data_IF_874194092288
#
_entry.id   IF_874194092288
#
_cell.length_a   1.000
_cell.length_b   1.000
_cell.length_c   1.000
_cell.angle_alpha   90.00
_cell.angle_beta   90.00
_cell.angle_gamma   90.00
#
_symmetry.space_group_name_H-M   'P 1'
#
loop_
_entity.id
_entity.type
_entity.pdbx_description
1 polymer ?
#
# COMPACT_ATOMS: atom_id res chain seq x y z
N UNK A 1 -44.99 -29.92 44.33
CA UNK A 1 -44.45 -28.52 44.21
C UNK A 1 -42.99 -29.27 43.77
N UNK A 2 -42.46 -29.42 42.06
CA UNK A 2 -41.08 -29.66 41.77
C UNK A 2 -40.33 -28.78 40.76
N UNK A 3 -39.16 -28.29 41.52
CA UNK A 3 -38.55 -26.68 41.25
C UNK A 3 -37.81 -27.57 40.15
N UNK A 4 -37.90 -26.78 38.58
CA UNK A 4 -36.68 -27.27 37.55
C UNK A 4 -35.55 -25.71 37.42
N UNK A 5 -34.70 -26.42 37.74
CA UNK A 5 -33.33 -25.98 37.91
C UNK A 5 -32.65 -26.11 36.45
N UNK A 6 -32.96 -24.74 35.69
CA UNK A 6 -32.20 -24.57 34.65
C UNK A 6 -30.97 -24.40 34.74
N UNK A 7 -30.06 -24.85 34.30
CA UNK A 7 -28.52 -25.25 34.49
C UNK A 7 -28.18 -23.92 32.73
N UNK A 8 -27.72 -22.76 32.72
CA UNK A 8 -27.24 -22.07 32.15
C UNK A 8 -25.71 -22.29 32.13
N UNK A 9 -25.36 -23.00 31.12
CA UNK A 9 -23.89 -23.06 30.31
C UNK A 9 -23.55 -22.46 30.02
N UNK A 10 -22.54 -21.32 30.37
CA UNK A 10 -21.66 -20.24 30.63
C UNK A 10 -20.28 -20.60 29.06
N UNK A 11 -20.55 -20.55 28.19
CA UNK A 11 -19.86 -20.59 27.10
C UNK A 11 -18.24 -19.62 27.39
N UNK A 12 -17.15 -20.23 27.88
CA UNK A 12 -15.52 -19.92 27.87
C UNK A 12 -15.44 -19.68 26.81
N UNK A 13 -15.02 -18.58 26.55
CA UNK A 13 -14.21 -17.53 25.65
C UNK A 13 -13.37 -18.34 25.42
N UNK A 14 -12.72 -19.44 24.52
CA UNK A 14 -11.13 -20.06 24.48
C UNK A 14 -10.28 -18.52 24.07
N UNK A 15 -9.17 -17.90 24.22
CA UNK A 15 -8.33 -16.86 23.54
C UNK A 15 -7.42 -18.14 22.72
N UNK A 16 -8.34 -17.67 21.77
CA UNK A 16 -7.44 -18.19 20.02
C UNK A 16 -5.84 -17.16 19.98
N UNK A 17 -4.65 -18.11 21.19
CA UNK A 17 -3.61 -17.60 20.93
C UNK A 17 -2.90 -17.93 19.35
N UNK A 18 -3.12 -16.41 18.38
CA UNK A 18 -2.58 -16.97 17.28
C UNK A 18 -1.13 -17.29 17.30
N UNK A 19 -0.56 -18.31 17.00
CA UNK A 19 0.52 -18.39 16.94
C UNK A 19 1.70 -17.87 15.80
N UNK A 20 2.51 -16.80 16.95
CA UNK A 20 3.67 -16.20 15.79
C UNK A 20 4.62 -17.36 15.50
N UNK A 21 4.50 -17.68 13.90
CA UNK A 21 5.49 -17.63 13.16
C UNK A 21 6.96 -17.62 13.68
N UNK A 22 7.86 -17.42 14.29
CA UNK A 22 9.13 -17.36 14.61
C UNK A 22 10.31 -18.52 13.63
N UNK A 23 10.89 -18.31 13.18
CA UNK A 23 11.96 -18.89 12.47
C UNK A 23 12.87 -19.96 13.57
N UNK A 24 12.43 -21.17 13.46
CA UNK A 24 12.98 -22.12 14.33
C UNK A 24 13.82 -23.15 13.38
N UNK A 25 14.54 -23.54 14.37
CA UNK A 25 16.09 -24.34 13.56
C UNK A 25 15.60 -25.39 14.46
N UNK A 26 15.84 -27.11 13.47
CA UNK A 26 16.00 -28.07 13.75
C UNK A 26 17.16 -28.21 13.08
N UNK A 27 18.41 -28.59 14.32
CA UNK A 27 19.65 -29.16 13.76
C UNK A 27 20.08 -30.27 14.36
N UNK A 28 21.15 -31.19 14.44
CA UNK A 28 21.39 -32.17 15.02
C UNK A 28 21.87 -31.67 16.42
N UNK A 29 23.03 -30.48 16.10
CA UNK A 29 23.57 -29.67 17.28
C UNK A 29 23.47 -28.27 17.07
N UNK A 30 23.71 -27.47 17.89
CA UNK A 30 23.92 -25.63 17.98
C UNK A 30 23.86 -25.13 19.24
N UNK A 31 23.52 -23.91 19.05
CA UNK A 31 23.77 -22.83 20.22
C UNK A 31 23.72 -21.12 19.68
N UNK A 32 23.34 -20.85 21.17
CA UNK A 32 23.32 -19.29 20.86
C UNK A 32 24.20 -18.63 21.93
N UNK A 33 25.06 -17.64 21.52
CA UNK A 33 25.88 -16.83 22.05
C UNK A 33 26.06 -15.90 22.19
N UNK A 34 25.99 -14.61 22.85
CA UNK A 34 26.54 -13.19 23.14
C UNK A 34 27.42 -12.93 23.51
N UNK A 35 28.26 -11.98 22.99
CA UNK A 35 29.83 -11.38 22.75
C UNK A 35 29.79 -10.15 22.03
N UNK A 36 30.03 -8.89 23.26
CA UNK A 36 30.31 -8.13 23.11
C UNK A 36 28.87 -7.39 22.32
N UNK A 37 27.76 -7.19 22.84
CA UNK A 37 26.15 -6.97 22.16
C UNK A 37 26.26 -7.77 21.07
N UNK A 38 26.76 -8.42 20.16
CA UNK A 38 26.36 -9.36 19.43
C UNK A 38 25.66 -10.43 19.55
N UNK A 39 24.63 -10.89 19.43
CA UNK A 39 24.18 -12.33 19.52
C UNK A 39 24.81 -12.92 18.18
N UNK A 40 25.33 -14.30 18.41
CA UNK A 40 26.09 -15.48 17.15
C UNK A 40 25.15 -16.56 17.66
N UNK A 41 23.93 -16.96 16.32
CA UNK A 41 23.41 -18.22 16.99
C UNK A 41 24.13 -19.51 15.46
N UNK A 42 24.52 -20.39 16.07
CA UNK A 42 24.86 -21.54 15.03
C UNK A 42 24.43 -22.92 15.11
N UNK A 43 24.55 -23.56 14.46
CA UNK A 43 24.06 -24.84 13.96
C UNK A 43 24.97 -26.09 13.39
N UNK A 44 25.20 -27.20 13.96
CA UNK A 44 26.09 -28.03 12.85
C UNK A 44 25.48 -29.06 12.37
N UNK A 45 25.86 -28.06 10.73
CA UNK A 45 24.96 -28.77 9.62
C UNK A 45 24.91 -30.74 10.05
N UNK A 46 24.00 -30.77 8.74
CA UNK A 46 23.91 -32.35 8.09
C UNK A 46 24.54 -33.15 7.26
N UNK A 47 25.10 -34.21 7.02
CA UNK A 47 25.71 -34.44 5.98
C UNK A 47 24.84 -34.54 4.60
N UNK A 48 23.63 -34.53 4.68
CA UNK A 48 22.77 -33.90 3.44
C UNK A 48 21.60 -33.41 4.00
N UNK A 49 21.45 -32.16 3.20
CA UNK A 49 20.43 -31.16 3.31
C UNK A 49 19.36 -30.87 2.20
N UNK A 50 18.04 -30.99 2.74
CA UNK A 50 16.97 -30.84 1.76
C UNK A 50 16.65 -29.31 1.92
N UNK A 51 16.20 -28.58 1.14
CA UNK A 51 15.67 -27.63 0.94
C UNK A 51 14.62 -27.95 0.52
N UNK A 52 13.10 -28.12 1.04
CA UNK A 52 11.49 -27.48 0.28
C UNK A 52 11.04 -26.18 0.34
N UNK A 53 10.76 -25.96 -0.68
CA UNK A 53 10.34 -24.55 -1.16
C UNK A 53 8.95 -24.55 -1.30
N UNK A 54 7.78 -23.99 -0.98
CA UNK A 54 6.58 -24.05 -1.67
C UNK A 54 6.28 -22.12 -2.07
N UNK A 55 7.14 -21.39 -2.25
CA UNK A 55 7.19 -19.56 -2.50
C UNK A 55 6.70 -19.24 -1.16
N UNK A 56 6.05 -19.84 -0.33
CA UNK A 56 5.65 -19.54 1.23
C UNK A 56 6.20 -19.89 2.67
N UNK A 57 6.43 -21.06 2.52
CA UNK A 57 7.47 -21.33 3.47
C UNK A 57 8.60 -22.15 2.75
N UNK A 58 10.15 -21.72 3.30
CA UNK A 58 10.86 -22.59 2.81
C UNK A 58 11.35 -23.67 4.34
N UNK A 59 11.61 -24.67 3.98
CA UNK A 59 12.45 -25.77 4.75
C UNK A 59 13.54 -26.50 4.56
N UNK A 60 14.50 -26.02 5.34
CA UNK A 60 15.89 -26.13 4.85
C UNK A 60 16.37 -27.30 6.32
N UNK A 61 16.91 -28.24 6.14
CA UNK A 61 17.27 -29.13 7.36
C UNK A 61 18.63 -28.44 7.51
N UNK A 62 19.00 -28.89 8.91
CA UNK A 62 20.29 -28.42 9.73
C UNK A 62 20.91 -26.82 9.41
N UNK A 63 20.10 -25.89 9.28
CA UNK A 63 20.85 -24.57 9.26
C UNK A 63 19.77 -23.62 9.43
N UNK A 64 20.21 -22.22 9.68
CA UNK A 64 19.68 -21.26 9.82
C UNK A 64 19.27 -20.54 8.92
N UNK A 65 18.23 -20.65 8.58
CA UNK A 65 16.89 -19.63 7.30
C UNK A 65 17.90 -18.52 7.71
N UNK A 66 18.79 -17.77 7.16
CA UNK A 66 18.83 -16.67 6.58
C UNK A 66 17.59 -15.57 5.86
N UNK A 67 17.00 -15.09 6.44
CA UNK A 67 15.96 -13.91 5.94
C UNK A 67 16.30 -13.69 4.49
N UNK A 68 15.56 -14.30 3.33
CA UNK A 68 16.46 -13.71 2.00
C UNK A 68 17.03 -11.96 2.22
N UNK A 69 17.81 -12.22 1.07
CA UNK A 69 18.24 -9.97 0.92
C UNK A 69 17.17 -9.86 0.50
N UNK A 70 16.39 -9.14 1.28
CA UNK A 70 15.33 -7.96 0.69
C UNK A 70 16.03 -7.17 -0.15
N UNK A 71 15.47 -6.41 -1.06
CA UNK A 71 16.00 -4.89 -1.33
C UNK A 71 14.96 -4.07 -0.64
N UNK A 72 15.84 -3.22 -0.41
CA UNK A 72 15.22 -2.37 0.60
C UNK A 72 15.07 -0.98 -0.90
N UNK A 73 13.72 -0.67 -0.67
CA UNK A 73 13.37 0.76 -1.01
C UNK A 73 12.76 1.94 -0.83
N UNK A 74 13.47 2.81 -0.48
CA UNK A 74 12.38 4.40 0.07
C UNK A 74 12.22 5.09 -0.88
N UNK A 75 10.59 4.75 -1.32
CA UNK A 75 10.13 5.73 -1.78
C UNK A 75 9.38 7.05 -1.37
N UNK A 76 9.41 8.00 -1.92
CA UNK A 76 8.49 9.17 -1.61
C UNK A 76 7.76 9.73 -2.42
N UNK A 77 6.28 9.36 -2.46
CA UNK A 77 4.74 10.02 -2.79
C UNK A 77 3.81 10.15 -2.34
N UNK A 78 3.39 11.40 -3.27
CA UNK A 78 2.27 12.28 -2.75
C UNK A 78 0.88 11.70 -3.61
N UNK A 79 0.06 11.80 -2.39
CA UNK A 79 -1.61 11.29 -3.09
C UNK A 79 -2.20 12.70 -3.65
N UNK A 80 -2.95 13.17 -4.72
CA UNK A 80 -3.21 14.49 -5.07
C UNK A 80 -4.37 14.53 -4.21
N UNK A 81 -5.11 13.77 -3.38
CA UNK A 81 -6.44 13.82 -2.68
C UNK A 81 -6.34 14.00 -1.60
N UNK A 82 -5.58 14.03 -0.96
CA UNK A 82 -5.32 14.16 0.72
C UNK A 82 -4.27 15.56 0.57
N UNK A 83 -3.35 15.44 -0.36
CA UNK A 83 -2.27 16.62 -0.35
C UNK A 83 -2.58 17.72 0.02
N UNK A 84 -2.13 18.38 0.68
CA UNK A 84 -2.03 19.94 1.06
C UNK A 84 -1.03 20.69 0.89
N UNK A 85 -1.09 21.44 -0.53
CA UNK A 85 0.14 22.28 -0.61
C UNK A 85 0.52 23.86 0.27
N UNK A 86 -0.50 23.85 1.17
CA UNK A 86 -0.03 25.12 2.55
C UNK A 86 0.89 24.30 3.22
N UNK A 87 0.53 23.19 3.85
CA UNK A 87 1.35 22.45 4.61
C UNK A 87 2.36 21.78 4.20
N UNK A 88 2.51 21.02 2.87
CA UNK A 88 3.46 20.44 2.30
C UNK A 88 3.17 18.92 3.17
N UNK A 89 1.95 18.54 3.36
CA UNK A 89 1.69 17.26 3.88
C UNK A 89 0.44 16.62 3.53
N UNK A 90 0.08 15.49 3.72
CA UNK A 90 -0.77 14.94 3.58
C UNK A 90 -1.93 14.39 4.59
N UNK A 91 -3.10 14.98 4.56
CA UNK A 91 -4.18 14.66 5.40
C UNK A 91 -4.23 13.27 5.63
N UNK A 92 -4.67 12.49 7.03
CA UNK A 92 -4.60 11.25 7.75
C UNK A 92 -5.95 10.92 8.41
N UNK A 93 -6.73 11.37 7.45
CA UNK A 93 -8.22 11.59 8.44
C UNK A 93 -9.24 9.76 7.91
N UNK A 94 -8.31 9.36 7.38
CA UNK A 94 -8.62 8.01 7.26
C UNK A 94 -8.64 6.87 8.55
N UNK A 95 -7.23 7.62 8.57
CA UNK A 95 -6.69 6.91 9.96
C UNK A 95 -6.70 7.43 11.43
N UNK A 96 -7.49 8.60 11.27
CA UNK A 96 -8.32 9.18 12.62
C UNK A 96 -9.37 9.00 12.80
N UNK A 97 -9.96 8.32 11.11
CA UNK A 97 -11.39 7.98 11.89
C UNK A 97 -11.56 6.39 11.97
N UNK A 98 -10.70 5.84 12.13
CA UNK A 98 -10.25 4.12 12.35
C UNK A 98 -10.97 3.32 11.20
N UNK A 99 -10.74 4.20 9.82
CA UNK A 99 -11.39 3.08 8.30
C UNK A 99 -9.90 2.70 7.89
N UNK A 100 -9.12 2.98 7.82
CA UNK A 100 -7.86 1.90 7.42
C UNK A 100 -7.77 0.84 7.76
N UNK A 101 -7.57 -0.05 6.89
CA UNK A 101 -7.99 -1.70 6.68
C UNK A 101 -6.63 -1.99 7.17
N UNK A 102 -6.35 -3.15 8.59
CA UNK A 102 -5.21 -3.55 8.98
C UNK A 102 -4.30 -4.48 7.64
N UNK A 103 -5.32 -5.65 6.97
CA UNK A 103 -4.57 -6.00 5.76
C UNK A 103 -4.77 -5.34 4.64
N UNK A 104 -3.93 -5.45 3.47
CA UNK A 104 -3.82 -4.51 2.39
C UNK A 104 -5.59 -4.65 2.10
N UNK A 105 -5.62 -4.08 0.77
CA UNK A 105 -6.86 -3.65 0.11
C UNK A 105 -6.79 -4.41 -1.20
N UNK A 106 -5.86 -4.58 -1.72
CA UNK A 106 -5.07 -4.48 -3.14
C UNK A 106 -5.57 -6.33 -3.55
N UNK A 107 -5.85 -6.90 -2.98
CA UNK A 107 -6.26 -8.14 -3.30
C UNK A 107 -7.68 -8.29 -3.04
N UNK A 108 -8.66 -7.58 -2.56
CA UNK A 108 -9.98 -7.81 -2.14
C UNK A 108 -10.53 -6.78 -3.56
N UNK A 109 -9.50 -5.83 -4.00
CA UNK A 109 -9.83 -5.35 -5.04
C UNK A 109 -9.56 -5.28 -6.43
N UNK A 110 -8.69 -6.69 -6.60
CA UNK A 110 -8.28 -7.44 -7.86
C UNK A 110 -7.03 -7.08 -8.42
N UNK A 111 -6.16 -6.66 -7.56
CA UNK A 111 -4.89 -5.91 -7.95
C UNK A 111 -3.90 -7.62 -8.49
N UNK A 112 -3.24 -7.47 -9.76
CA UNK A 112 -2.21 -8.53 -9.77
C UNK A 112 -1.26 -8.58 -8.59
N UNK A 113 -0.90 -9.71 -7.39
CA UNK A 113 0.50 -9.52 -7.17
C UNK A 113 1.30 -11.04 -7.37
N UNK A 114 2.09 -10.54 -7.56
CA UNK A 114 3.57 -10.91 -7.94
C UNK A 114 4.89 -11.81 -6.86
N UNK A 115 5.06 -12.90 -6.05
CA UNK A 115 5.65 -12.67 -5.28
C UNK A 115 5.82 -12.41 -3.80
N UNK A 116 4.23 -11.79 -3.87
CA UNK A 116 4.37 -10.81 -2.52
C UNK A 116 2.71 -10.58 -2.36
N UNK A 117 1.85 -9.72 -1.90
CA UNK A 117 0.56 -9.83 -1.40
C UNK A 117 0.14 -10.43 0.24
N UNK A 118 -0.44 -10.32 0.35
CA UNK A 118 -1.49 -10.82 1.97
C UNK A 118 -0.93 -10.05 2.99
N UNK A 119 -0.03 -8.89 2.77
CA UNK A 119 0.47 -7.85 3.63
C UNK A 119 -0.36 -7.17 4.73
N UNK A 120 -0.37 -7.36 6.05
CA UNK A 120 -0.96 -6.60 7.29
C UNK A 120 -0.14 -6.17 8.01
N UNK A 121 -0.61 -4.69 8.79
CA UNK A 121 -0.43 -3.95 9.47
C UNK A 121 -0.84 -4.46 10.94
N UNK A 122 -0.36 -3.41 11.87
CA UNK A 122 -0.70 -3.57 13.17
C UNK A 122 -1.04 -2.05 13.73
N UNK A 123 -2.34 -2.37 14.60
CA UNK A 123 -3.63 -0.87 15.35
C UNK A 123 -2.24 -0.11 15.73
N UNK A 124 -1.13 -0.84 16.37
CA UNK A 124 0.20 0.38 16.67
C UNK A 124 0.68 1.34 15.66
N UNK A 125 0.81 0.68 14.74
CA UNK A 125 1.54 1.54 13.53
C UNK A 125 0.28 2.53 12.86
N UNK A 126 -1.07 2.23 12.68
CA UNK A 126 -2.24 3.14 12.95
C UNK A 126 -2.11 4.26 13.71
N UNK A 127 -1.46 4.32 14.76
CA UNK A 127 -1.87 5.26 15.80
C UNK A 127 -1.00 6.16 16.13
N UNK A 128 0.20 5.89 15.30
CA UNK A 128 1.13 7.64 15.47
C UNK A 128 0.49 8.40 14.66
N UNK A 129 0.57 9.69 15.11
CA UNK A 129 0.16 10.74 14.95
C UNK A 129 1.33 11.74 13.94
N UNK A 130 1.02 12.92 13.27
CA UNK A 130 2.28 13.82 12.75
C UNK A 130 2.52 13.49 11.46
N UNK A 131 3.99 13.62 11.31
CA UNK A 131 4.37 13.46 9.84
C UNK A 131 4.66 12.41 9.56
N UNK A 132 4.74 11.60 10.55
CA UNK A 132 4.82 9.55 10.36
C UNK A 132 3.40 9.12 10.21
N UNK A 133 2.53 10.18 10.39
CA UNK A 133 1.10 9.31 10.31
C UNK A 133 0.48 8.80 8.93
N UNK A 134 0.10 7.09 9.20
CA UNK A 134 -0.37 6.56 8.13
C UNK A 134 -1.70 7.07 7.49
N UNK A 135 -1.09 7.69 5.93
CA UNK A 135 -2.58 7.95 5.20
C UNK A 135 -3.18 6.59 4.57
N UNK A 136 -2.50 6.06 3.82
CA UNK A 136 -3.16 5.04 3.04
C UNK A 136 -2.12 3.83 2.81
N UNK A 137 -2.85 2.88 2.65
CA UNK A 137 -2.03 1.73 1.73
C UNK A 137 -1.35 2.21 0.19
N UNK A 138 -0.49 1.67 0.04
CA UNK A 138 0.21 2.25 -1.41
C UNK A 138 0.52 0.21 -2.25
N UNK A 139 0.66 0.35 -3.39
CA UNK A 139 0.65 -1.21 -4.08
C UNK A 139 2.18 -0.86 -4.86
N UNK A 140 3.38 -1.60 -4.78
CA UNK A 140 4.46 -1.05 -5.54
C UNK A 140 4.72 -2.24 -6.57
N UNK A 141 4.68 -2.21 -7.59
CA UNK A 141 5.43 -3.47 -8.36
C UNK A 141 7.16 -2.86 -8.96
N UNK A 142 7.63 -3.83 -9.19
CA UNK A 142 9.07 -4.34 -10.01
C UNK A 142 8.65 -4.91 -10.74
N UNK A 143 9.60 -3.89 -12.11
CA UNK A 143 9.23 -4.18 -13.79
C UNK A 143 10.84 -4.75 -14.10
N UNK A 144 10.96 -5.36 -15.23
CA UNK A 144 11.97 -6.39 -15.77
C UNK A 144 12.50 -4.67 -16.40
N UNK A 145 13.64 -4.71 -16.19
CA UNK A 145 14.45 -3.94 -17.07
C UNK A 145 14.64 -3.41 -18.40
N UNK A 146 14.01 -4.88 -19.18
CA UNK A 146 13.98 -4.77 -20.36
C UNK A 146 12.93 -4.75 -21.02
N UNK A 147 11.79 -4.71 -19.96
CA UNK A 147 9.86 -5.05 -20.64
C UNK A 147 9.48 -4.34 -19.61
N UNK A 148 9.27 -2.63 -19.56
CA UNK A 148 8.60 -2.42 -18.52
C UNK A 148 7.07 -2.87 -18.19
N UNK A 149 6.52 -3.53 -18.98
CA UNK A 149 5.15 -4.06 -18.99
C UNK A 149 4.97 -5.09 -18.32
N UNK A 150 6.30 -5.83 -18.18
CA UNK A 150 6.54 -7.17 -16.94
C UNK A 150 7.00 -6.84 -15.79
N UNK A 151 6.06 -7.47 -14.79
CA UNK A 151 6.08 -7.46 -13.63
C UNK A 151 6.47 -8.70 -12.93
N UNK A 152 7.50 -8.61 -12.11
CA UNK A 152 8.53 -9.62 -11.71
C UNK A 152 8.51 -9.73 -9.50
N UNK A 153 7.91 -8.64 -9.47
CA UNK A 153 7.35 -8.92 -7.67
C UNK A 153 6.73 -7.33 -7.33
N UNK A 154 6.00 -7.53 -6.43
CA UNK A 154 4.85 -6.96 -5.95
C UNK A 154 4.82 -6.61 -4.32
N UNK A 155 4.74 -5.87 -3.56
CA UNK A 155 4.39 -5.06 -2.77
C UNK A 155 3.51 -4.02 -2.30
N UNK A 156 3.02 -5.09 -1.11
CA UNK A 156 1.70 -3.37 -0.45
C UNK A 156 2.83 -2.88 1.04
N UNK A 157 2.90 -1.47 0.85
CA UNK A 157 2.99 -0.68 1.33
C UNK A 157 2.23 0.24 1.99
N UNK A 158 2.83 1.23 3.23
CA UNK A 158 2.17 2.40 3.50
C UNK A 158 2.36 3.81 3.16
N UNK A 159 1.72 4.65 3.39
CA UNK A 159 1.95 5.97 2.56
C UNK A 159 2.05 7.04 3.70
N UNK A 160 2.78 7.94 4.57
CA UNK A 160 2.35 8.91 5.27
C UNK A 160 2.49 9.79 5.05
N UNK A 161 2.16 10.92 6.26
CA UNK A 161 1.62 12.44 5.25
C UNK A 161 2.77 12.96 5.21
N UNK A 162 4.05 13.19 5.11
CA UNK A 162 5.63 13.62 4.56
C UNK A 162 5.46 12.60 3.38
N UNK A 163 4.69 11.97 2.72
CA UNK A 163 5.03 11.23 1.34
C UNK A 163 5.75 9.95 1.74
N UNK A 164 6.60 9.40 2.80
CA UNK A 164 7.19 8.71 2.79
C UNK A 164 6.84 7.18 2.95
N UNK A 165 7.09 6.34 1.72
CA UNK A 165 6.12 5.26 1.73
C UNK A 165 7.31 4.15 3.04
N UNK A 166 6.45 3.45 3.37
CA UNK A 166 6.97 2.64 4.65
C UNK A 166 6.66 1.41 4.68
N UNK A 167 7.39 0.48 5.19
CA UNK A 167 6.40 -1.34 4.98
C UNK A 167 5.52 -1.28 6.08
N UNK A 168 5.28 -2.56 6.29
CA UNK A 168 3.92 -2.43 7.30
C UNK A 168 4.52 -2.40 8.96
N UNK A 169 5.52 -2.35 9.14
CA UNK A 169 6.10 -1.90 10.72
C UNK A 169 5.52 -0.31 10.55
N UNK A 170 5.66 0.63 9.91
CA UNK A 170 5.25 1.88 9.56
C UNK A 170 6.59 3.11 9.58
N UNK A 171 7.96 2.41 9.93
CA UNK A 171 8.97 2.79 9.76
C UNK A 171 10.25 2.28 9.21
N UNK A 172 10.26 1.18 8.40
CA UNK A 172 11.00 0.06 7.66
C UNK A 172 11.23 0.90 6.41
N UNK A 173 12.00 0.52 5.58
CA UNK A 173 12.62 0.67 4.20
C UNK A 173 11.26 -0.27 3.32
N UNK A 174 10.37 -0.02 2.68
CA UNK A 174 10.09 -1.55 1.51
C UNK A 174 10.79 -2.78 1.41
N UNK A 175 10.66 -3.96 1.91
CA UNK A 175 11.08 -4.77 1.33
C UNK A 175 10.96 -6.07 0.27
N UNK A 176 11.59 -5.94 -0.76
CA UNK A 176 11.26 -6.87 -1.97
C UNK A 176 11.73 -8.24 -1.82
N UNK A 177 10.85 -9.50 -1.60
CA UNK A 177 11.76 -10.44 -1.76
C UNK A 177 11.79 -10.74 -3.66
N UNK A 178 12.86 -10.13 -4.24
CA UNK A 178 13.86 -10.18 -5.38
C UNK A 178 15.40 -10.05 -5.63
N UNK A 179 15.64 -10.43 -6.70
CA UNK A 179 17.22 -10.50 -7.04
C UNK A 179 17.33 -9.30 -7.02
N UNK A 180 19.01 -8.58 -6.67
CA UNK A 180 19.63 -7.34 -6.76
C UNK A 180 19.52 -7.53 -8.37
N UNK A 181 19.10 -6.44 -9.27
CA UNK A 181 18.90 -6.02 -10.31
C UNK A 181 18.52 -4.64 -10.41
N UNK A 182 18.63 -4.18 -11.72
CA UNK A 182 18.42 -2.77 -12.44
C UNK A 182 16.54 -3.31 -12.56
N UNK A 183 15.37 -2.09 -12.45
CA UNK A 183 14.09 -2.51 -12.22
C UNK A 183 13.22 -0.81 -12.38
N UNK A 184 12.47 -1.35 -13.35
CA UNK A 184 11.51 0.05 -13.06
C UNK A 184 10.45 -0.24 -12.00
N UNK A 185 10.46 0.70 -11.29
CA UNK A 185 9.15 0.66 -9.98
C UNK A 185 8.05 1.36 -10.96
N UNK A 186 6.88 1.03 -10.09
CA UNK A 186 5.82 1.57 -10.52
C UNK A 186 4.79 1.29 -9.10
N UNK A 187 4.72 2.92 -8.66
CA UNK A 187 3.99 3.04 -7.71
C UNK A 187 2.22 3.33 -7.91
N UNK A 188 1.60 2.64 -6.90
CA UNK A 188 0.19 2.29 -8.17
C UNK A 188 -1.19 2.79 -6.28
N UNK A 189 -1.97 2.74 -6.65
CA UNK A 189 -2.93 3.28 -5.49
C UNK A 189 -4.87 2.97 -5.71
N UNK A 190 -5.93 2.49 -4.86
CA UNK A 190 -6.72 2.25 -5.15
C UNK A 190 -7.77 3.21 -6.08
N UNK A 191 -7.55 4.77 -6.29
CA UNK A 191 -8.03 5.57 -6.74
C UNK A 191 -7.12 6.83 -7.16
N UNK A 192 -6.14 6.43 -7.39
CA UNK A 192 -5.05 7.50 -8.36
C UNK A 192 -4.62 6.75 -8.91
N UNK A 193 -3.85 7.36 -9.86
CA UNK A 193 -3.27 7.17 -11.05
C UNK A 193 -1.74 6.87 -11.15
N UNK A 194 -1.48 5.34 -11.11
CA UNK A 194 -0.06 5.00 -11.42
C UNK A 194 1.17 6.01 -11.40
N UNK A 195 2.00 5.92 -10.86
CA UNK A 195 3.32 6.74 -11.31
C UNK A 195 4.54 5.45 -11.26
N UNK A 196 5.25 5.83 -12.90
CA UNK A 196 6.02 4.54 -13.51
C UNK A 196 7.30 5.39 -13.64
N UNK A 197 8.28 5.10 -13.46
CA UNK A 197 9.90 5.63 -13.26
C UNK A 197 10.20 5.41 -15.33
N UNK A 198 10.74 6.38 -15.25
CA UNK A 198 10.66 6.44 -17.20
C UNK A 198 12.44 5.48 -17.51
N UNK A 199 13.43 5.37 -16.66
CA UNK A 199 14.83 4.76 -16.37
C UNK A 199 14.30 3.67 -15.30
N UNK A 200 15.14 2.58 -15.24
CA UNK A 200 15.19 1.92 -14.08
C UNK A 200 16.65 2.26 -13.08
N UNK A 201 16.03 1.64 -12.16
CA UNK A 201 16.87 2.08 -10.75
C UNK A 201 17.33 0.94 -10.31
N UNK A 202 18.79 0.93 -9.88
CA UNK A 202 19.49 -0.30 -9.29
C UNK A 202 19.36 -0.77 -8.06
N UNK A 203 18.28 -1.50 -7.86
CA UNK A 203 17.94 -2.12 -6.60
C UNK A 203 19.31 -2.86 -5.58
N UNK A 204 19.12 -3.19 -4.40
CA UNK A 204 20.13 -4.31 -3.76
C UNK A 204 19.78 -4.18 -2.25
N UNK A 205 20.06 -4.98 -0.98
CA UNK A 205 19.79 -4.93 -0.10
C UNK A 205 20.39 -3.56 0.85
N UNK A 206 21.00 -2.40 0.09
CA UNK A 206 21.10 -1.23 0.09
C UNK A 206 19.99 -0.51 0.41
N UNK A 207 19.58 0.18 1.14
CA UNK A 207 18.14 1.23 0.49
C UNK A 207 18.67 2.41 -0.05
N UNK A 208 17.98 2.42 -1.50
CA UNK A 208 17.64 3.55 -2.52
C UNK A 208 16.55 3.81 -2.46
N UNK A 209 16.81 5.67 -2.06
CA UNK A 209 15.78 6.83 -2.18
C UNK A 209 15.10 6.69 -3.34
N UNK A 210 14.37 6.83 -3.97
CA UNK A 210 13.31 7.28 -5.23
C UNK A 210 12.26 8.46 -4.66
N UNK A 211 12.56 9.39 -5.43
CA UNK A 211 11.70 10.57 -4.91
C UNK A 211 10.74 10.88 -6.07
N UNK A 212 9.71 11.01 -5.61
CA UNK A 212 8.57 10.97 -7.10
C UNK A 212 8.11 12.08 -6.98
N UNK A 213 8.54 13.38 -6.34
CA UNK A 213 7.38 14.16 -5.55
C UNK A 213 8.36 16.00 -5.94
N UNK A 214 9.55 15.81 -5.97
CA UNK A 214 10.52 17.20 -6.03
C UNK A 214 10.93 17.47 -7.95
N UNK A 215 10.69 15.96 -8.78
CA UNK A 215 10.69 15.78 -10.55
C UNK A 215 12.29 15.28 -10.87
N UNK A 216 13.16 15.08 -9.88
CA UNK A 216 14.38 15.00 -9.92
C UNK A 216 14.27 13.27 -10.43
N UNK A 217 13.48 12.53 -9.96
CA UNK A 217 13.14 11.31 -11.09
C UNK A 217 12.11 11.49 -12.55
N UNK A 218 12.97 10.98 -13.38
CA UNK A 218 12.42 10.76 -14.70
C UNK A 218 11.44 9.57 -14.53
N UNK A 219 9.83 9.50 -14.63
CA UNK A 219 8.58 9.18 -15.14
C UNK A 219 8.34 8.83 -16.34
N UNK A 220 7.79 8.00 -16.60
CA UNK A 220 6.90 7.41 -18.00
C UNK A 220 6.10 8.57 -18.28
N UNK A 221 6.08 9.14 -19.52
CA UNK A 221 5.34 9.78 -20.36
C UNK A 221 5.19 11.35 -19.55
N UNK A 222 4.54 12.37 -19.92
CA UNK A 222 4.58 13.89 -20.16
C UNK A 222 3.93 14.53 -19.08
N UNK A 223 2.34 13.69 -18.42
CA UNK A 223 1.37 13.84 -17.60
C UNK A 223 0.99 13.08 -16.97
N UNK A 224 1.98 12.08 -16.47
CA UNK A 224 1.75 11.20 -15.65
C UNK A 224 1.52 11.71 -14.36
N UNK A 225 1.64 12.81 -13.62
CA UNK A 225 1.44 13.30 -11.80
C UNK A 225 1.52 15.26 -12.55
N UNK A 226 0.22 15.38 -11.38
CA UNK A 226 -0.38 16.61 -11.26
C UNK A 226 1.13 17.38 -10.36
N UNK A 227 1.26 19.10 -10.50
CA UNK A 227 1.99 19.68 -9.76
C UNK A 227 0.79 20.74 -9.16
N UNK A 228 1.70 20.67 -7.87
CA UNK A 228 0.89 21.51 -6.66
C UNK A 228 1.82 22.23 -6.17
N UNK A 229 1.94 23.64 -5.91
CA UNK A 229 2.29 24.34 -5.17
C UNK A 229 4.24 24.13 -5.24
N UNK A 230 4.35 23.20 -6.41
CA UNK A 230 6.05 22.54 -7.29
C UNK A 230 6.07 21.61 -6.63
N UNK A 231 4.83 20.82 -5.97
CA UNK A 231 5.02 19.09 -6.01
C UNK A 231 4.55 18.78 -6.35
N UNK A 232 5.05 17.82 -7.14
CA UNK A 232 4.66 16.32 -7.96
C UNK A 232 3.14 15.76 -7.03
N UNK A 233 2.30 14.82 -7.50
CA UNK A 233 1.71 13.94 -6.44
C UNK A 233 1.02 13.39 -7.91
N UNK A 234 0.35 11.75 -7.76
CA UNK A 234 -0.25 11.37 -8.26
C UNK A 234 -1.70 11.74 -8.46
N UNK A 235 -2.51 11.86 -9.60
CA UNK A 235 -3.19 12.49 -9.96
C UNK A 235 -4.46 11.71 -9.69
N UNK A 236 -5.36 12.08 -8.63
CA UNK A 236 -6.79 11.46 -7.99
C UNK A 236 -7.96 10.88 -8.73
N UNK A 237 -8.83 10.57 -8.60
CA UNK A 237 -10.29 10.55 -9.37
C UNK A 237 -10.60 9.14 -10.12
N UNK A 238 -10.02 8.47 -10.24
CA UNK A 238 -10.16 7.26 -10.79
C UNK A 238 -11.00 6.22 -10.14
N UNK A 239 -11.85 6.55 -9.94
CA UNK A 239 -13.10 5.55 -9.11
C UNK A 239 -13.76 4.66 -8.90
N UNK A 240 -13.31 4.68 -10.41
CA UNK A 240 -13.78 2.90 -11.13
C UNK A 240 -12.73 2.40 -11.85
N UNK A 241 -11.48 2.81 -11.48
CA UNK A 241 -9.82 1.95 -11.76
C UNK A 241 -9.79 1.53 -13.27
N UNK A 242 -10.81 2.23 -14.42
CA UNK A 242 -10.16 1.96 -15.83
C UNK A 242 -9.23 3.11 -16.32
N UNK A 243 -8.27 3.49 -15.72
CA UNK A 243 -7.13 3.89 -16.26
C UNK A 243 -7.38 5.21 -17.20
N UNK A 244 -8.83 6.15 -16.60
CA UNK A 244 -9.00 7.26 -17.19
C UNK A 244 -9.87 8.02 -15.97
N UNK A 245 -9.46 9.11 -15.65
CA UNK A 245 -10.65 9.97 -15.29
C UNK A 245 -11.01 11.11 -16.22
N UNK A 246 -12.82 11.20 -16.33
CA UNK A 246 -13.79 11.40 -16.60
C UNK A 246 -14.46 12.32 -15.64
N UNK A 247 -15.09 13.23 -16.17
CA UNK A 247 -16.22 14.11 -15.24
C UNK A 247 -17.81 13.82 -16.14
N UNK A 248 -17.63 13.66 -17.19
CA UNK A 248 -18.73 13.14 -18.33
C UNK A 248 -18.59 12.13 -19.26
N UNK A 249 -19.79 12.01 -20.00
CA UNK A 249 -19.63 10.83 -21.02
C UNK A 249 -20.00 9.43 -19.88
N UNK A 250 -19.87 8.42 -20.77
CA UNK A 250 -20.48 7.10 -20.73
C UNK A 250 -18.86 6.57 -19.48
N UNK A 251 -19.42 5.59 -18.88
CA UNK A 251 -18.08 5.44 -17.58
C UNK A 251 -17.26 6.46 -16.82
N UNK A 252 -18.21 7.46 -16.52
CA UNK A 252 -17.54 8.84 -15.46
C UNK A 252 -17.37 8.59 -14.37
N UNK A 253 -16.12 9.48 -13.21
CA UNK A 253 -16.34 8.79 -12.42
C UNK A 253 -16.99 9.47 -11.39
N UNK A 254 -17.86 10.89 -12.16
CA UNK A 254 -18.62 11.67 -10.77
C UNK A 254 -20.17 10.88 -11.04
N UNK A 255 -20.55 9.94 -11.92
CA UNK A 255 -21.21 8.99 -11.72
C UNK A 255 -21.34 7.75 -10.94
N UNK A 256 -20.24 7.57 -10.67
CA UNK A 256 -19.63 6.79 -10.12
C UNK A 256 -19.92 6.77 -8.23
N UNK A 257 -19.31 8.33 -7.97
CA UNK A 257 -19.18 8.55 -6.79
C UNK A 257 -21.05 9.55 -6.51
N UNK A 258 -21.95 10.09 -7.35
CA UNK A 258 -23.34 9.82 -7.54
C UNK A 258 -23.89 8.68 -7.15
N UNK A 259 -23.71 7.63 -7.56
CA UNK A 259 -24.31 5.93 -6.96
C UNK A 259 -23.79 5.54 -5.70
N UNK A 260 -23.29 5.99 -5.35
CA UNK A 260 -21.98 5.77 -3.87
C UNK A 260 -22.96 6.86 -2.74
N UNK A 261 -23.25 7.47 -3.21
CA UNK A 261 -24.24 8.56 -2.20
C UNK A 261 -25.69 8.31 -2.50
N UNK A 262 -26.16 7.13 -3.13
CA UNK A 262 -27.75 7.31 -3.09
C UNK A 262 -28.41 7.62 -4.67
N UNK A 263 -27.90 8.25 -5.36
CA UNK A 263 -27.94 8.66 -7.03
C UNK A 263 -28.77 9.59 -6.80
N UNK A 264 -30.21 9.80 -6.44
CA UNK A 264 -31.23 10.96 -7.21
C UNK A 264 -31.06 12.28 -6.35
N UNK A 265 -30.67 11.87 -4.80
CA UNK A 265 -30.75 13.24 -3.95
C UNK A 265 -29.34 13.25 -3.10
N UNK A 266 -28.54 13.75 -4.00
CA UNK A 266 -27.25 13.62 -3.72
C UNK A 266 -27.08 14.72 -2.15
N UNK A 267 -27.50 14.43 -1.45
CA UNK A 267 -27.55 15.10 0.06
C UNK A 267 -26.83 13.88 0.98
N UNK A 268 -26.70 12.89 0.69
CA UNK A 268 -26.07 11.82 1.60
C UNK A 268 -24.71 12.24 1.67
N UNK A 269 -24.24 11.61 2.70
CA UNK A 269 -22.68 10.69 3.00
C UNK A 269 -22.80 9.75 3.31
N UNK A 270 -21.40 9.49 2.72
CA UNK A 270 -21.49 7.66 3.14
C UNK A 270 -19.85 7.62 3.65
N UNK A 271 -19.31 7.42 4.84
CA UNK A 271 -18.70 7.61 5.73
C UNK A 271 -17.68 5.81 5.55
N UNK A 272 -16.62 5.99 5.19
CA UNK A 272 -15.35 4.76 5.35
C UNK A 272 -14.37 4.71 4.55
N UNK A 273 -13.54 3.35 4.30
CA UNK A 273 -12.79 3.32 3.66
C UNK A 273 -13.21 3.04 1.76
N UNK A 274 -13.22 4.08 0.98
CA UNK A 274 -13.90 3.86 0.01
C UNK A 274 -13.21 4.11 -1.30
N UNK A 275 -13.30 3.75 -2.66
CA UNK A 275 -13.34 4.12 -3.44
C UNK A 275 -13.07 5.17 -4.25
N UNK A 276 -14.49 5.69 -3.89
CA UNK A 276 -14.98 6.80 -4.27
C UNK A 276 -14.43 8.14 -3.35
N UNK A 277 -14.03 8.16 -2.29
CA UNK A 277 -13.47 9.31 -1.96
C UNK A 277 -12.13 9.26 -2.27
N UNK A 278 -12.20 10.13 -2.96
CA UNK A 278 -10.86 11.07 -3.83
C UNK A 278 -10.08 11.99 -2.76
N UNK A 279 -10.67 12.78 -1.74
CA UNK A 279 -9.86 13.40 -1.13
C UNK A 279 -9.66 12.82 -0.18
N UNK A 280 -9.79 11.31 0.26
CA UNK A 280 -9.51 10.79 1.21
C UNK A 280 -9.99 11.69 3.00
N UNK A 281 -10.96 11.94 2.87
CA UNK A 281 -11.04 12.31 4.37
C UNK A 281 -12.17 11.53 4.61
N UNK A 282 -12.62 10.23 4.69
CA UNK A 282 -13.14 8.88 4.94
C UNK A 282 -15.19 9.68 4.78
N UNK A 283 -15.34 10.51 3.96
CA UNK A 283 -16.48 10.62 3.73
C UNK A 283 -16.93 10.84 1.84
N UNK A 284 -17.64 10.05 1.33
CA UNK A 284 -18.09 10.20 -0.05
C UNK A 284 -18.92 11.26 0.17
N UNK A 285 -19.19 12.35 -0.46
CA UNK A 285 -20.13 13.26 -1.12
C UNK A 285 -19.81 13.91 -2.38
N UNK A 286 -21.36 13.85 -2.72
CA UNK A 286 -21.19 14.57 -4.40
C UNK A 286 -21.98 15.79 -4.07
N UNK A 287 -22.17 16.73 -2.90
CA UNK A 287 -22.00 17.91 -2.49
C UNK A 287 -21.57 18.48 -1.73
N UNK A 288 -21.91 19.80 -1.58
CA UNK A 288 -21.29 20.99 -0.44
C UNK A 288 -19.85 20.86 -0.71
N UNK A 289 -19.63 21.64 0.33
CA UNK A 289 -17.66 22.12 0.43
C UNK A 289 -16.79 20.59 0.76
N UNK A 290 -16.24 20.44 -0.32
CA UNK A 290 -14.94 19.54 -0.49
C UNK A 290 -15.54 18.00 -0.44
N UNK A 291 -16.71 18.23 -1.64
CA UNK A 291 -16.86 17.08 -2.78
C UNK A 291 -15.93 16.55 -3.30
N UNK A 292 -16.14 15.12 -3.68
CA UNK A 292 -15.63 14.30 -4.20
C UNK A 292 -15.42 14.74 -5.85
N UNK A 293 -16.45 14.95 -6.46
CA UNK A 293 -16.59 15.18 -7.44
C UNK A 293 -15.96 16.38 -8.40
N UNK A 294 -15.81 17.18 -7.09
CA UNK A 294 -15.34 19.11 -7.71
C UNK A 294 -13.76 18.70 -7.58
N UNK A 295 -12.54 17.52 -6.80
CA UNK A 295 -12.14 16.86 -7.38
C UNK A 295 -11.55 16.49 -9.17
N UNK A 296 -12.59 15.44 -9.66
CA UNK A 296 -12.32 14.78 -10.51
C UNK A 296 -12.51 15.73 -11.92
N UNK A 297 -13.83 16.98 -11.45
CA UNK A 297 -13.88 18.25 -12.59
C UNK A 297 -12.57 19.23 -12.67
N UNK A 298 -12.18 19.43 -11.47
CA UNK A 298 -10.67 19.95 -11.43
C UNK A 298 -9.74 19.48 -12.07
N UNK A 299 -9.45 17.92 -12.30
CA UNK A 299 -8.40 17.41 -13.06
C UNK A 299 -8.40 17.32 -14.29
N UNK A 300 -10.19 17.44 -14.89
CA UNK A 300 -10.32 17.44 -16.05
C UNK A 300 -10.32 19.15 -16.95
N UNK A 301 -9.86 19.89 -16.26
CA UNK A 301 -10.02 21.23 -16.47
C UNK A 301 -11.50 22.63 -16.06
N UNK A 302 -12.28 21.86 -15.29
CA UNK A 302 -12.65 22.79 -14.35
C UNK A 302 -13.86 23.29 -14.68
N UNK A 303 -13.90 24.08 -15.94
CA UNK A 303 -15.03 24.69 -16.76
C UNK A 303 -15.72 24.06 -17.68
N UNK A 304 -14.37 23.04 -18.73
CA UNK A 304 -15.04 22.03 -19.67
C UNK A 304 -15.39 20.54 -19.67
N UNK A 305 -16.47 20.40 -18.77
CA UNK A 305 -16.27 18.68 -18.03
C UNK A 305 -16.11 17.87 -19.30
N UNK A 306 -15.45 18.02 -20.90
CA UNK A 306 -15.22 16.84 -21.63
C UNK A 306 -13.79 16.48 -21.61
N UNK A 307 -13.18 17.36 -21.09
CA UNK A 307 -11.64 16.80 -21.17
C UNK A 307 -11.03 14.76 -20.76
N UNK A 308 -10.53 14.29 -21.03
CA UNK A 308 -10.18 12.92 -20.38
C UNK A 308 -8.37 12.95 -20.03
N UNK A 309 -8.67 12.54 -18.90
CA UNK A 309 -7.12 12.51 -18.25
C UNK A 309 -7.01 10.68 -18.95
N UNK A 310 -5.60 10.40 -18.99
CA UNK A 310 -5.13 8.71 -19.20
C UNK A 310 -4.09 8.70 -18.32
N UNK A 311 -3.66 7.45 -17.37
CA UNK A 311 -3.08 7.17 -16.90
C UNK A 311 -2.00 6.92 -17.73
N UNK A 312 -0.65 7.14 -17.78
CA UNK A 312 0.70 7.19 -18.19
C UNK A 312 1.32 5.50 -17.89
N UNK A 313 0.90 5.02 -18.38
CA UNK A 313 1.83 3.70 -18.46
C UNK A 313 1.64 2.61 -19.79
N UNK A 314 2.92 2.11 -20.00
CA UNK A 314 3.18 0.70 -21.14
C UNK A 314 1.80 -0.04 -21.47
#
# INVERSE_FOLDING_TARGET
>A
MRTLILAIATSCPAALIAQSLSPTVIASTGGSGTVGGVSVDWTVGEVAVTTLDNGTNRLTQGFHQGDPLKLRLNVRNFLQGPYDSGTGLMADQLRSSAYLPLSEPYTGLGFTHVGGGGESTEPSVLAVPGNDAIVDWIFLELRDKNDNTSVLATRSALVQRDGDVVDVDGTSAVGFNAPADDYFVCVKHRNHFSVLTLNTVALSSTSLSLDLTDGSTAVYGTDAQNILGGTRVSWSGNTNGDDLIKYAGLNNDRDVILSAVGGSVPTAVVNGYREEDVNMDGAVKYAGIQNDRDKVLQNIGGSVPTAVKVEQLP
#
